data_IF_057760257339
#
_entry.id   IF_057760257339
#
_cell.length_a   1.000
_cell.length_b   1.000
_cell.length_c   1.000
_cell.angle_alpha   90.00
_cell.angle_beta   90.00
_cell.angle_gamma   90.00
#
_symmetry.space_group_name_H-M   'P 1'
#
loop_
_entity.id
_entity.type
_entity.pdbx_description
1 polymer ?
#
# COMPACT_ATOMS: atom_id res chain seq x y z
N UNK A 1 -1.49 11.91 -7.49
CA UNK A 1 -0.72 13.42 -7.85
C UNK A 1 0.13 13.34 -8.66
N UNK A 2 1.30 12.01 -8.26
CA UNK A 2 2.46 11.82 -9.75
C UNK A 2 1.78 11.32 -10.41
N UNK A 3 1.13 10.98 -10.76
CA UNK A 3 0.27 10.24 -11.75
C UNK A 3 -0.57 11.17 -12.77
N UNK A 4 -0.86 12.54 -12.48
CA UNK A 4 -1.49 14.09 -13.05
C UNK A 4 -0.18 14.44 -13.53
N UNK A 5 0.59 14.52 -12.58
CA UNK A 5 1.56 15.34 -12.84
C UNK A 5 2.66 14.98 -14.13
N UNK A 6 2.47 13.37 -14.61
CA UNK A 6 2.87 12.52 -15.41
C UNK A 6 2.28 13.12 -16.89
N UNK A 7 0.82 13.77 -16.78
CA UNK A 7 0.41 13.98 -17.99
C UNK A 7 -0.36 13.11 -18.38
N UNK A 8 -0.70 12.01 -17.58
CA UNK A 8 -1.15 11.00 -18.60
C UNK A 8 -2.69 11.50 -19.01
N UNK A 9 -3.34 12.38 -18.19
CA UNK A 9 -5.03 12.44 -18.09
C UNK A 9 -4.98 13.92 -19.02
N UNK A 10 -3.87 14.57 -19.85
CA UNK A 10 -4.10 15.96 -20.00
C UNK A 10 -4.50 14.95 -21.63
N UNK A 11 -5.41 15.91 -22.48
CA UNK A 11 -5.43 15.97 -23.64
C UNK A 11 -5.10 17.70 -24.12
N UNK A 12 -5.41 18.00 -25.98
CA UNK A 12 -5.92 19.14 -26.41
C UNK A 12 -6.21 20.55 -25.35
N UNK A 13 -7.29 19.36 -25.31
CA UNK A 13 -8.76 20.54 -24.57
C UNK A 13 -8.43 20.91 -23.38
N UNK A 14 -7.18 20.41 -22.37
CA UNK A 14 -6.91 21.10 -20.83
C UNK A 14 -5.93 21.78 -20.89
N UNK A 15 -6.30 23.25 -20.31
CA UNK A 15 -5.03 23.71 -20.07
C UNK A 15 -3.91 23.57 -19.14
N UNK A 16 -2.52 23.34 -19.13
CA UNK A 16 -1.75 23.09 -18.11
C UNK A 16 -0.78 24.07 -18.59
N UNK A 17 0.38 24.09 -17.31
CA UNK A 17 0.99 24.74 -17.03
C UNK A 17 2.22 23.74 -16.80
N UNK A 18 3.17 24.28 -16.54
CA UNK A 18 4.56 23.42 -15.97
C UNK A 18 4.75 23.62 -14.88
N UNK A 19 5.06 22.47 -14.38
CA UNK A 19 5.40 22.31 -12.75
C UNK A 19 6.94 21.94 -12.24
N UNK A 20 7.19 22.10 -11.71
CA UNK A 20 9.08 22.05 -10.99
C UNK A 20 9.09 22.45 -9.83
N UNK A 21 8.77 21.48 -8.79
CA UNK A 21 9.21 21.34 -7.41
C UNK A 21 10.24 20.48 -6.77
N UNK A 22 11.08 20.81 -5.91
CA UNK A 22 11.86 19.99 -4.94
C UNK A 22 11.82 19.81 -4.05
N UNK A 23 11.92 18.92 -3.10
CA UNK A 23 12.02 18.34 -1.83
C UNK A 23 13.42 17.36 -1.45
N UNK A 24 13.59 17.62 -0.47
CA UNK A 24 14.18 16.86 0.37
C UNK A 24 14.24 15.44 1.21
N UNK A 25 14.32 14.52 1.05
CA UNK A 25 14.22 12.90 1.83
C UNK A 25 15.58 12.61 2.07
N UNK A 26 15.30 12.23 3.14
CA UNK A 26 16.19 11.32 4.49
C UNK A 26 16.10 9.83 4.32
N UNK A 27 17.33 8.67 4.09
CA UNK A 27 17.10 7.50 3.79
C UNK A 27 17.87 6.50 4.27
N UNK A 28 17.69 5.62 5.00
CA UNK A 28 18.94 4.75 5.45
C UNK A 28 19.80 3.79 4.57
N UNK A 29 19.33 4.54 3.22
CA UNK A 29 20.56 3.53 1.78
C UNK A 29 21.10 4.02 1.33
N UNK A 30 22.59 3.93 0.95
CA UNK A 30 23.11 5.22 0.17
C UNK A 30 22.89 4.43 -1.20
N UNK A 31 22.55 5.23 -2.36
CA UNK A 31 22.83 5.72 -3.86
C UNK A 31 23.73 5.97 -4.18
N UNK A 32 24.61 6.05 -5.01
CA UNK A 32 25.63 6.58 -5.41
C UNK A 32 25.29 7.21 -6.77
N UNK A 33 25.40 8.77 -7.32
CA UNK A 33 25.25 9.20 -8.28
C UNK A 33 23.62 10.11 -8.25
N UNK A 34 23.41 10.21 -9.81
CA UNK A 34 22.16 10.92 -9.78
C UNK A 34 21.14 10.04 -10.84
N UNK A 35 20.05 9.49 -10.55
CA UNK A 35 18.64 9.40 -11.21
C UNK A 35 18.29 9.96 -11.80
N UNK A 36 17.92 10.03 -13.40
CA UNK A 36 17.33 11.32 -14.19
C UNK A 36 16.59 10.44 -15.13
N UNK A 37 14.79 11.14 -15.07
CA UNK A 37 14.19 10.48 -16.02
C UNK A 37 13.79 12.28 -16.64
N UNK A 38 12.36 12.42 -17.41
CA UNK A 38 11.89 13.86 -17.97
C UNK A 38 10.92 14.42 -16.81
N UNK A 39 10.84 13.06 -15.86
CA UNK A 39 9.34 13.75 -14.40
C UNK A 39 10.06 13.84 -13.77
N UNK A 40 11.22 12.66 -13.47
CA UNK A 40 12.01 13.41 -12.08
C UNK A 40 13.14 13.07 -12.17
N UNK A 41 13.72 13.79 -11.37
CA UNK A 41 15.73 13.78 -11.02
C UNK A 41 15.75 13.39 -9.23
N UNK A 42 16.39 12.32 -9.01
CA UNK A 42 16.60 11.89 -7.53
C UNK A 42 18.35 12.22 -7.52
N UNK A 43 19.11 12.63 -6.62
CA UNK A 43 20.30 13.00 -6.62
C UNK A 43 20.53 13.64 -4.93
N UNK A 44 21.39 12.47 -4.59
CA UNK A 44 22.96 12.79 -3.36
C UNK A 44 22.70 13.99 -2.75
N UNK A 45 22.29 14.43 -1.76
CA UNK A 45 22.95 16.10 -1.23
C UNK A 45 23.93 15.53 -0.60
N UNK A 46 23.56 14.80 0.40
CA UNK A 46 24.80 13.97 1.52
C UNK A 46 24.97 12.48 1.73
N UNK A 47 26.04 11.54 1.61
CA UNK A 47 25.91 10.27 1.89
C UNK A 47 26.55 10.29 2.86
N UNK A 48 26.14 9.50 4.00
CA UNK A 48 26.19 9.72 5.83
C UNK A 48 26.41 8.00 6.13
N UNK A 49 27.24 7.45 6.67
CA UNK A 49 26.95 6.18 7.22
C UNK A 49 25.66 6.57 8.68
N UNK A 50 24.43 6.35 7.38
CA UNK A 50 23.34 5.68 8.76
C UNK A 50 22.21 6.42 8.04
N UNK A 51 22.42 7.89 7.99
CA UNK A 51 21.31 8.78 7.38
C UNK A 51 21.97 9.62 5.69
N UNK A 52 21.77 8.86 4.58
CA UNK A 52 22.05 10.05 3.52
C UNK A 52 21.01 10.73 3.25
N UNK A 53 20.96 11.99 2.23
CA UNK A 53 20.06 13.07 1.91
C UNK A 53 19.99 13.17 0.95
N UNK A 54 19.06 13.11 -0.06
CA UNK A 54 18.58 12.89 -1.25
C UNK A 54 17.46 14.17 -1.88
N UNK A 55 18.09 14.67 -2.68
CA UNK A 55 16.89 16.11 -3.73
C UNK A 55 16.37 14.87 -4.49
N UNK A 56 14.85 15.18 -4.51
CA UNK A 56 13.84 15.04 -5.30
C UNK A 56 13.61 16.35 -6.21
N UNK A 57 13.41 16.64 -7.31
CA UNK A 57 12.91 17.31 -8.17
C UNK A 57 11.83 16.83 -8.96
N UNK A 58 11.27 17.31 -8.84
CA UNK A 58 9.74 16.89 -9.85
C UNK A 58 9.23 17.68 -10.63
N UNK A 59 9.36 17.06 -11.84
CA UNK A 59 8.82 17.85 -13.02
C UNK A 59 7.90 17.36 -14.19
N UNK A 60 6.92 18.33 -14.47
CA UNK A 60 5.47 17.79 -15.36
C UNK A 60 4.67 18.38 -15.47
N UNK A 61 3.10 18.45 -15.60
CA UNK A 61 1.99 19.09 -16.01
C UNK A 61 1.27 19.34 -15.06
N UNK A 62 0.83 20.47 -14.86
CA UNK A 62 -0.22 20.89 -13.68
C UNK A 62 -1.46 21.21 -14.25
N UNK A 63 -2.91 21.44 -13.48
CA UNK A 63 -3.75 22.20 -13.96
C UNK A 63 -3.60 23.69 -14.20
N UNK A 64 -3.87 24.60 -14.92
CA UNK A 64 -3.39 25.98 -14.95
C UNK A 64 -4.19 27.12 -13.94
N UNK A 65 -5.74 26.06 -13.40
CA UNK A 65 -6.34 26.30 -12.37
C UNK A 65 -5.90 26.04 -10.91
N UNK A 66 -5.20 25.16 -10.79
CA UNK A 66 -4.55 24.54 -9.65
C UNK A 66 -3.55 25.09 -8.80
N UNK A 67 -4.18 25.86 -7.38
CA UNK A 67 -3.02 26.19 -6.57
C UNK A 67 -1.94 25.13 -5.85
N UNK A 68 -1.10 26.24 -5.57
CA UNK A 68 0.75 25.12 -5.02
C UNK A 68 0.13 23.84 -4.01
N UNK A 69 -1.27 24.11 -3.69
CA UNK A 69 -1.77 22.58 -2.95
C UNK A 69 -1.60 21.13 -3.29
N UNK A 70 -1.24 20.63 -4.70
CA UNK A 70 -1.03 19.60 -4.59
C UNK A 70 0.50 18.51 -4.68
N UNK A 71 1.55 19.83 -4.06
CA UNK A 71 2.92 19.56 -4.52
C UNK A 71 3.34 18.01 -3.51
N UNK A 72 3.03 18.77 -2.22
CA UNK A 72 3.61 17.91 -0.79
C UNK A 72 2.61 16.22 -1.46
N UNK A 73 1.38 16.09 -1.66
CA UNK A 73 1.35 14.46 -2.28
C UNK A 73 1.94 13.87 -3.48
N UNK A 74 2.01 14.67 -4.54
CA UNK A 74 2.80 13.80 -5.48
C UNK A 74 4.35 13.30 -4.87
N UNK A 75 5.06 14.45 -4.00
CA UNK A 75 6.11 14.07 -3.52
C UNK A 75 6.00 13.10 -1.76
N UNK A 76 4.60 12.97 -1.48
CA UNK A 76 4.92 11.60 -0.90
C UNK A 76 4.30 10.27 -1.66
N UNK A 77 3.79 10.44 -2.79
CA UNK A 77 3.20 9.29 -3.21
C UNK A 77 5.03 8.75 -3.56
N UNK A 78 5.85 9.41 -4.50
CA UNK A 78 7.34 9.56 -4.79
C UNK A 78 7.77 8.70 -3.35
N UNK A 79 7.90 9.25 -3.08
CA UNK A 79 8.21 8.39 -0.98
C UNK A 79 8.40 7.20 -1.12
N UNK A 80 6.75 6.95 -0.95
CA UNK A 80 6.39 5.64 -0.50
C UNK A 80 7.03 4.59 -1.78
N UNK A 81 6.81 4.77 -2.91
CA UNK A 81 7.14 4.03 -3.95
C UNK A 81 8.92 3.97 -3.89
N UNK A 82 9.55 4.71 -4.04
CA UNK A 82 10.76 4.80 -3.05
C UNK A 82 11.24 3.83 -2.39
N UNK A 83 10.60 4.16 -1.33
CA UNK A 83 11.15 3.11 -0.15
C UNK A 83 10.06 2.08 -0.42
N UNK A 84 9.08 1.74 -0.73
CA UNK A 84 8.72 0.28 -1.48
C UNK A 84 10.16 -0.53 -2.37
N UNK A 85 10.28 0.54 -3.59
CA UNK A 85 11.41 -0.23 -4.21
C UNK A 85 12.80 -1.06 -3.59
N UNK A 86 13.48 0.50 -3.11
CA UNK A 86 14.63 -0.13 -2.59
C UNK A 86 14.75 -0.63 -1.31
N UNK A 87 13.10 -1.30 -0.92
CA UNK A 87 12.71 -1.60 1.01
C UNK A 87 13.84 -1.00 2.04
N UNK A 88 13.36 0.46 1.74
CA UNK A 88 14.50 1.46 2.63
C UNK A 88 13.41 2.59 3.06
N UNK A 89 13.62 3.04 4.31
CA UNK A 89 13.11 4.22 4.38
C UNK A 89 13.38 5.38 3.92
N UNK A 90 12.54 6.32 3.38
CA UNK A 90 12.87 7.42 2.68
C UNK A 90 11.54 8.81 3.79
N UNK A 91 12.18 9.76 4.31
CA UNK A 91 11.34 10.48 5.30
C UNK A 91 11.63 12.15 4.87
N UNK A 92 11.11 12.83 5.28
CA UNK A 92 11.00 14.34 4.84
C UNK A 92 11.79 14.67 6.61
N UNK A 93 11.64 14.01 7.58
CA UNK A 93 12.18 14.29 8.99
C UNK A 93 13.63 12.92 9.12
N UNK A 94 15.14 13.70 9.28
CA UNK A 94 15.75 13.06 9.47
C UNK A 94 16.16 11.90 10.81
N UNK A 95 15.35 12.72 11.98
CA UNK A 95 14.65 11.93 12.90
C UNK A 95 14.41 10.72 13.02
N UNK A 96 13.18 11.21 11.86
CA UNK A 96 12.13 9.38 11.87
C UNK A 96 13.23 8.89 11.30
N UNK A 97 13.90 9.11 10.57
CA UNK A 97 14.81 8.09 9.69
C UNK A 97 16.19 7.10 10.80
N UNK A 98 16.38 8.32 11.59
CA UNK A 98 17.70 7.37 12.62
C UNK A 98 16.96 6.94 13.72
N UNK A 99 15.80 7.49 14.26
CA UNK A 99 14.71 6.57 15.04
C UNK A 99 14.47 5.25 14.67
N UNK A 100 13.91 5.02 13.67
CA UNK A 100 13.64 3.70 12.71
C UNK A 100 14.72 2.62 11.72
N UNK A 101 15.95 3.47 12.20
CA UNK A 101 17.02 2.84 11.82
C UNK A 101 17.79 2.42 13.40
N UNK A 102 17.28 2.98 14.27
CA UNK A 102 18.61 2.51 16.09
C UNK A 102 18.74 0.97 16.07
N UNK A 103 19.53 0.95 15.92
CA UNK A 103 20.31 -0.78 16.71
C UNK A 103 20.24 -0.36 18.25
N UNK A 104 19.61 -0.96 18.63
CA UNK A 104 19.84 -0.89 19.99
C UNK A 104 20.91 -1.98 20.68
N UNK A 105 22.24 -1.56 21.11
CA UNK A 105 22.76 -2.79 21.55
C UNK A 105 22.41 -3.47 22.45
N UNK A 106 22.53 -4.62 21.62
CA UNK A 106 21.77 -5.99 22.73
C UNK A 106 22.54 -6.50 23.99
N UNK A 107 22.04 -5.75 25.11
CA UNK A 107 22.52 -6.42 26.22
C UNK A 107 22.50 -7.69 26.09
N UNK A 108 23.29 -8.48 26.30
CA UNK A 108 22.53 -10.27 26.71
C UNK A 108 21.64 -10.55 28.07
N UNK A 109 21.73 -9.12 28.98
CA UNK A 109 21.45 -8.91 30.42
C UNK A 109 19.48 -8.61 30.28
N UNK A 110 19.74 -7.60 29.51
CA UNK A 110 18.23 -6.96 29.80
C UNK A 110 17.01 -7.75 29.01
N UNK A 111 16.45 -7.67 29.64
CA UNK A 111 14.91 -7.91 29.60
C UNK A 111 13.75 -6.97 28.34
N UNK A 112 14.68 -5.98 28.31
CA UNK A 112 13.72 -4.98 27.77
C UNK A 112 13.83 -5.29 26.69
N UNK A 113 12.56 -4.94 26.48
CA UNK A 113 12.08 -4.83 24.53
C UNK A 113 12.86 -4.13 23.61
N UNK A 114 13.37 -4.38 22.71
CA UNK A 114 13.99 -3.42 21.89
C UNK A 114 13.63 -2.66 21.67
N UNK A 115 13.08 -1.28 21.73
CA UNK A 115 12.39 0.07 21.50
C UNK A 115 12.00 0.32 20.06
N UNK A 116 12.84 -0.03 19.01
CA UNK A 116 12.73 -0.05 17.71
C UNK A 116 13.53 -1.08 16.97
N UNK A 117 12.72 -2.16 15.69
CA UNK A 117 13.75 -2.89 15.35
C UNK A 117 12.62 -2.64 13.54
N UNK A 118 13.52 -2.14 12.83
CA UNK A 118 13.58 -2.56 11.49
C UNK A 118 13.29 -3.76 11.36
N UNK A 119 12.59 -4.39 10.56
CA UNK A 119 12.53 -5.95 9.68
C UNK A 119 13.36 -5.95 8.88
N UNK A 120 14.44 -7.33 9.34
CA UNK A 120 16.07 -7.29 8.25
C UNK A 120 15.92 -6.82 6.65
N UNK A 121 14.57 -7.16 6.46
CA UNK A 121 14.65 -6.87 5.15
C UNK A 121 14.17 -5.50 4.09
N UNK A 122 14.20 -4.40 5.33
CA UNK A 122 14.31 -3.24 5.50
C UNK A 122 15.95 -2.88 6.08
N UNK A 123 17.49 -3.36 5.96
CA UNK A 123 18.14 -3.49 6.71
C UNK A 123 18.84 -2.43 6.22
N UNK A 124 19.54 -2.10 7.16
CA UNK A 124 20.31 -0.80 7.47
C UNK A 124 21.56 -1.06 6.34
N UNK A 125 22.06 -0.05 5.67
CA UNK A 125 23.09 0.68 4.46
C UNK A 125 22.92 -0.44 3.36
N UNK A 126 21.92 -0.68 2.57
CA UNK A 126 22.71 -1.17 1.49
C UNK A 126 22.86 -0.01 0.54
N UNK A 127 24.10 0.03 -0.20
CA UNK A 127 24.19 0.40 -1.49
C UNK A 127 23.33 -0.22 -2.55
N UNK A 128 22.68 0.70 -3.54
CA UNK A 128 21.75 0.25 -4.51
C UNK A 128 22.48 1.13 -5.58
N UNK A 129 22.71 0.24 -7.15
CA UNK A 129 22.85 0.83 -8.15
C UNK A 129 21.71 0.43 -9.28
N UNK A 130 20.72 -0.46 -8.90
CA UNK A 130 19.28 -0.85 -9.21
C UNK A 130 18.37 0.26 -10.33
N UNK A 131 19.27 0.98 -10.64
CA UNK A 131 18.48 1.90 -11.16
C UNK A 131 17.26 2.21 -12.23
N UNK A 132 17.97 1.14 -13.94
CA UNK A 132 17.49 0.86 -14.58
C UNK A 132 15.70 0.18 -14.26
N UNK A 133 16.01 -0.75 -13.28
CA UNK A 133 14.55 -1.16 -12.98
C UNK A 133 14.07 -0.38 -11.95
N UNK A 134 13.90 0.54 -11.28
CA UNK A 134 13.91 1.50 -10.52
C UNK A 134 12.88 2.25 -11.43
N UNK A 135 13.96 2.92 -12.18
CA UNK A 135 12.98 3.64 -13.17
C UNK A 135 11.89 3.01 -14.11
N UNK A 136 12.00 1.53 -14.45
CA UNK A 136 10.83 1.00 -14.95
C UNK A 136 9.72 0.55 -13.91
N UNK A 137 10.24 0.13 -12.84
CA UNK A 137 8.87 0.31 -12.09
C UNK A 137 7.83 1.02 -11.87
N UNK A 138 8.52 2.85 -11.38
CA UNK A 138 8.22 4.29 -11.21
C UNK A 138 6.86 4.02 -12.79
N UNK A 139 7.89 3.86 -13.98
CA UNK A 139 7.04 4.03 -15.25
C UNK A 139 5.97 3.21 -15.37
N UNK A 140 5.96 1.89 -15.29
CA UNK A 140 5.12 1.33 -14.61
C UNK A 140 4.07 1.21 -14.04
N UNK A 141 3.99 1.91 -12.84
CA UNK A 141 2.87 2.10 -11.76
C UNK A 141 2.55 3.50 -12.81
N UNK A 142 2.99 4.78 -12.89
CA UNK A 142 2.06 5.89 -13.42
C UNK A 142 1.76 5.37 -14.48
N UNK A 143 1.96 4.40 -15.25
CA UNK A 143 0.94 3.73 -16.44
C UNK A 143 -0.24 2.85 -16.02
N UNK A 144 -0.21 2.82 -15.10
CA UNK A 144 -1.76 1.89 -14.38
C UNK A 144 -2.95 2.42 -14.17
N UNK A 145 -4.02 1.91 -14.94
CA UNK A 145 -5.28 2.57 -14.41
C UNK A 145 -5.93 3.55 -13.02
N UNK A 146 -6.14 4.69 -13.26
CA UNK A 146 -6.49 5.35 -12.09
C UNK A 146 -6.71 4.67 -10.56
N UNK A 147 -7.55 3.68 -10.91
CA UNK A 147 -8.13 3.02 -9.94
C UNK A 147 -7.04 2.00 -9.33
N UNK A 148 -6.28 1.30 -10.13
CA UNK A 148 -5.01 0.81 -9.76
C UNK A 148 -4.39 1.25 -9.01
N UNK A 149 -4.15 2.44 -10.06
CA UNK A 149 -2.52 3.56 -9.07
C UNK A 149 -3.16 3.99 -7.98
N UNK A 150 -4.45 4.16 -7.53
CA UNK A 150 -4.67 4.71 -6.04
C UNK A 150 -4.44 3.26 -5.10
N UNK A 151 -5.11 2.18 -5.58
CA UNK A 151 -5.33 1.19 -4.77
C UNK A 151 -4.09 0.78 -4.35
N UNK A 152 -2.87 0.99 -5.37
CA UNK A 152 -1.63 0.18 -5.08
C UNK A 152 -0.87 1.06 -3.99
N UNK A 153 -1.17 2.09 -4.40
CA UNK A 153 -0.33 3.54 -3.40
C UNK A 153 -1.18 3.33 -2.05
N UNK A 154 -2.47 3.16 -1.83
CA UNK A 154 -2.60 3.03 -0.30
C UNK A 154 -2.61 1.90 -0.07
N UNK A 155 -2.05 0.61 -0.72
CA UNK A 155 -1.78 -0.74 0.00
C UNK A 155 -0.10 -0.32 0.69
N UNK A 156 0.57 -0.15 -0.45
CA UNK A 156 1.94 0.58 0.04
C UNK A 156 2.08 1.40 1.49
N UNK A 157 0.82 2.33 1.17
CA UNK A 157 0.99 3.50 2.71
C UNK A 157 0.86 2.48 3.95
N UNK A 158 -0.33 1.33 3.44
CA UNK A 158 -0.49 0.81 4.53
C UNK A 158 0.35 -0.02 5.20
N UNK A 159 0.75 -0.50 4.32
CA UNK A 159 2.50 -1.15 4.66
C UNK A 159 3.32 -0.47 5.42
N UNK A 160 3.79 0.92 5.42
CA UNK A 160 4.67 1.81 5.64
C UNK A 160 3.92 1.60 7.38
N UNK A 161 2.93 2.48 6.91
CA UNK A 161 2.06 2.44 8.03
C UNK A 161 1.84 0.91 9.69
N UNK A 162 2.11 -0.36 8.77
CA UNK A 162 2.48 -1.26 9.39
C UNK A 162 3.92 -1.06 10.36
N UNK A 163 5.21 -0.62 9.27
CA UNK A 163 6.60 -0.73 10.12
C UNK A 163 6.13 0.20 10.80
N UNK A 164 5.76 1.51 11.14
CA UNK A 164 5.57 2.34 11.70
C UNK A 164 4.89 1.90 13.13
N UNK A 165 3.63 1.64 13.01
CA UNK A 165 2.68 0.96 14.15
C UNK A 165 3.80 -0.22 14.82
N UNK A 166 5.18 -0.99 14.08
CA UNK A 166 5.53 -2.01 14.65
C UNK A 166 6.33 -1.71 16.31
N UNK A 167 6.86 -0.38 16.61
CA UNK A 167 7.58 0.19 17.53
C UNK A 167 5.92 0.66 18.53
N UNK A 168 4.87 0.29 18.47
CA UNK A 168 4.03 0.58 19.40
C UNK A 168 2.88 -0.87 20.02
N UNK A 169 2.97 -1.12 18.56
CA UNK A 169 1.67 -2.11 18.86
C UNK A 169 2.10 -3.34 17.73
N UNK A 170 2.16 -4.29 17.93
CA UNK A 170 2.84 -5.22 16.88
C UNK A 170 1.97 -6.48 16.67
N UNK A 171 0.66 -6.11 17.02
CA UNK A 171 -0.88 -6.83 16.72
C UNK A 171 -1.54 -5.94 15.61
N UNK A 172 -1.44 -4.47 15.34
CA UNK A 172 -1.63 -3.36 14.72
C UNK A 172 -0.66 -3.51 13.85
N UNK A 173 0.42 -3.50 14.35
CA UNK A 173 1.65 -3.86 12.75
C UNK A 173 0.96 -4.86 11.59
N UNK A 174 0.75 -5.82 12.30
CA UNK A 174 0.74 -7.51 12.03
C UNK A 174 -0.64 -6.99 11.17
N UNK A 175 -1.54 -6.58 11.66
CA UNK A 175 -2.79 -6.52 11.04
C UNK A 175 -3.07 -5.31 9.70
N UNK A 176 -1.92 -4.15 10.01
CA UNK A 176 -1.88 -3.32 8.78
C UNK A 176 -1.16 -3.85 7.83
N UNK A 177 -0.29 -4.84 8.23
CA UNK A 177 0.73 -5.79 6.61
C UNK A 177 -0.59 -6.44 6.24
N UNK A 178 -1.35 -6.95 7.20
CA UNK A 178 -2.16 -8.21 6.24
C UNK A 178 -3.32 -7.17 5.66
N UNK A 179 -3.61 -5.84 6.11
CA UNK A 179 -5.01 -5.14 5.34
C UNK A 179 -4.24 -4.45 4.00
N UNK A 180 -3.01 -4.59 3.93
CA UNK A 180 -2.00 -3.83 2.45
C UNK A 180 -2.40 -4.95 1.10
N UNK A 181 -2.54 -6.29 1.73
CA UNK A 181 -3.02 -7.57 0.50
C UNK A 181 -4.84 -7.10 0.45
N UNK A 182 -5.22 -7.19 1.65
CA UNK A 182 -6.89 -7.42 1.78
C UNK A 182 -7.40 -6.43 1.04
N UNK A 183 -6.92 -5.35 1.13
CA UNK A 183 -7.20 -4.05 0.04
C UNK A 183 -7.62 -4.10 -1.34
N UNK A 184 -6.11 -4.91 -2.04
CA UNK A 184 -5.99 -4.98 -2.86
C UNK A 184 -7.14 -6.27 -3.81
N UNK A 185 -7.06 -7.41 -2.63
CA UNK A 185 -8.29 -8.86 -2.71
C UNK A 185 -9.24 -8.18 -3.19
N UNK A 186 -9.90 -7.47 -2.05
CA UNK A 186 -11.75 -6.99 -2.16
C UNK A 186 -11.79 -6.21 -3.49
N UNK A 187 -10.92 -5.50 -4.43
CA UNK A 187 -10.82 -4.85 -5.46
C UNK A 187 -11.08 -4.96 -7.01
N UNK A 188 -9.86 -6.81 -6.51
CA UNK A 188 -9.07 -6.96 -7.65
C UNK A 188 -8.71 -8.45 -8.10
N UNK A 189 -9.77 -9.08 -7.13
CA UNK A 189 -9.58 -10.89 -7.21
C UNK A 189 -10.58 -11.19 -8.24
N UNK A 190 -10.43 -12.18 -9.39
CA UNK A 190 -11.58 -12.80 -9.89
C UNK A 190 -12.23 -13.55 -9.31
N UNK A 191 -12.77 -13.44 -7.60
CA UNK A 191 -13.51 -13.98 -6.96
C UNK A 191 -14.96 -14.37 -7.29
N UNK A 192 -15.76 -15.45 -7.59
CA UNK A 192 -16.59 -15.72 -8.05
C UNK A 192 -17.53 -16.12 -6.98
N UNK A 193 -18.30 -15.51 -6.36
CA UNK A 193 -18.86 -16.41 -5.38
C UNK A 193 -19.97 -17.73 -5.11
N UNK A 194 -20.01 -18.84 -5.04
CA UNK A 194 -20.85 -19.51 -5.58
C UNK A 194 -21.09 -20.44 -4.05
N UNK A 195 -22.72 -20.80 -4.34
CA UNK A 195 -23.15 -21.72 -3.25
C UNK A 195 -22.45 -22.98 -2.75
N UNK A 196 -21.27 -23.46 -3.76
CA UNK A 196 -20.94 -24.36 -3.35
C UNK A 196 -19.60 -24.30 -2.11
N UNK A 197 -19.81 -23.35 -2.18
CA UNK A 197 -18.13 -22.62 -1.46
C UNK A 197 -18.86 -22.45 0.36
N UNK A 198 -19.91 -22.57 0.50
CA UNK A 198 -21.00 -22.17 1.52
C UNK A 198 -20.53 -23.03 3.32
N UNK A 199 -20.39 -23.09 4.01
CA UNK A 199 -20.25 -23.23 5.24
C UNK A 199 -21.40 -24.45 5.41
N UNK A 200 -20.64 -25.68 5.71
CA UNK A 200 -21.77 -26.80 5.69
C UNK A 200 -22.64 -27.17 6.62
N UNK A 201 -22.58 -26.42 7.30
CA UNK A 201 -23.61 -26.40 8.93
C UNK A 201 -24.43 -25.28 8.21
N UNK A 202 -24.16 -23.99 7.65
CA UNK A 202 -25.50 -23.02 7.01
C UNK A 202 -26.05 -23.76 6.47
N UNK A 203 -25.84 -24.80 5.20
CA UNK A 203 -26.56 -25.54 4.33
C UNK A 203 -26.96 -26.20 5.05
N UNK A 204 -26.64 -26.91 5.76
CA UNK A 204 -27.79 -27.74 6.60
C UNK A 204 -28.52 -27.21 7.22
N UNK A 205 -28.85 -26.53 8.06
CA UNK A 205 -29.62 -25.31 8.69
C UNK A 205 -30.67 -24.87 7.50
N UNK A 206 -30.26 -24.63 6.52
CA UNK A 206 -31.07 -24.01 5.12
C UNK A 206 -32.21 -25.18 4.71
N UNK A 207 -31.38 -25.83 4.61
CA UNK A 207 -31.96 -27.42 3.77
C UNK A 207 -33.08 -27.55 4.76
N UNK A 208 -32.83 -27.94 6.16
CA UNK A 208 -33.47 -28.23 7.66
C UNK A 208 -35.33 -27.12 7.49
N UNK A 209 -34.69 -26.00 7.45
CA UNK A 209 -35.76 -25.15 6.93
C UNK A 209 -36.69 -24.81 5.94
N UNK A 210 -36.03 -25.12 4.78
CA UNK A 210 -36.90 -25.82 3.45
C UNK A 210 -38.10 -26.33 3.76
N UNK A 211 -37.11 -27.67 4.47
CA UNK A 211 -38.05 -28.77 4.86
C UNK A 211 -39.46 -28.68 5.99
N UNK A 212 -38.89 -27.95 7.21
CA UNK A 212 -40.02 -27.46 7.53
C UNK A 212 -41.29 -26.66 7.14
N UNK A 213 -40.81 -25.54 6.49
CA UNK A 213 -41.53 -24.48 5.85
C UNK A 213 -42.21 -24.95 4.39
N UNK A 214 -41.45 -26.21 3.95
CA UNK A 214 -42.12 -26.18 2.29
C UNK A 214 -42.02 -25.20 1.46
N UNK A 215 -40.78 -24.81 1.49
CA UNK A 215 -40.14 -23.62 0.92
C UNK A 215 -39.97 -24.36 -0.73
N UNK A 216 -40.89 -23.68 -1.69
CA UNK A 216 -40.77 -24.40 -3.44
C UNK A 216 -39.10 -24.23 -3.87
N UNK A 217 -38.44 -25.13 -4.93
CA UNK A 217 -37.55 -24.96 -5.07
C UNK A 217 -37.31 -23.48 -6.25
N UNK A 218 -38.02 -23.22 -6.61
CA UNK A 218 -37.79 -21.67 -6.70
C UNK A 218 -37.55 -20.60 -6.43
N UNK A 219 -38.05 -20.51 -4.79
CA UNK A 219 -37.45 -19.39 -3.19
C UNK A 219 -36.34 -19.91 -2.95
N UNK A 220 -36.10 -21.29 -2.96
CA UNK A 220 -35.14 -22.20 -2.12
C UNK A 220 -33.67 -21.54 -3.53
N UNK A 221 -33.98 -21.64 -4.42
CA UNK A 221 -32.84 -20.86 -5.38
C UNK A 221 -32.66 -19.31 -5.53
N UNK A 222 -33.79 -18.82 -5.07
CA UNK A 222 -33.79 -17.30 -4.96
C UNK A 222 -32.93 -16.75 -3.76
N UNK A 223 -33.31 -17.62 -2.69
CA UNK A 223 -32.52 -17.78 -1.80
C UNK A 223 -30.81 -17.79 -1.27
N UNK A 224 -30.83 -18.50 -2.15
CA UNK A 224 -29.16 -18.81 -2.14
C UNK A 224 -28.32 -17.68 -2.75
N UNK A 225 -29.35 -17.28 -3.82
CA UNK A 225 -28.74 -16.08 -4.92
C UNK A 225 -28.42 -14.82 -3.55
N UNK A 226 -29.86 -14.91 -3.26
CA UNK A 226 -29.65 -13.92 -2.19
C UNK A 226 -28.39 -13.76 -1.25
N UNK A 227 -28.37 -15.24 -0.55
CA UNK A 227 -27.00 -15.05 0.35
C UNK A 227 -25.66 -15.06 -0.22
N UNK A 228 -25.64 -15.56 -1.62
CA UNK A 228 -24.37 -15.75 -2.26
C UNK A 228 -23.92 -14.75 -2.59
N UNK A 229 -24.54 -13.23 -3.05
CA UNK A 229 -24.87 -11.68 -3.59
C UNK A 229 -24.47 -11.12 -1.85
N UNK A 230 -24.67 -11.70 -0.90
CA UNK A 230 -25.02 -10.56 0.58
C UNK A 230 -23.47 -11.04 1.72
N UNK A 231 -22.94 -12.37 0.77
CA UNK A 231 -22.16 -12.91 2.00
C UNK A 231 -20.55 -12.36 1.75
N UNK A 232 -20.09 -11.49 2.97
CA UNK A 232 -18.63 -11.60 2.98
C UNK A 232 -17.73 -12.37 3.86
N UNK A 233 -18.37 -13.13 3.75
CA UNK A 233 -18.03 -14.39 4.69
C UNK A 233 -17.09 -15.28 3.73
N UNK A 234 -16.42 -14.95 2.52
CA UNK A 234 -15.04 -15.70 2.13
C UNK A 234 -13.86 -15.09 2.30
N UNK A 235 -13.96 -13.83 2.71
CA UNK A 235 -12.92 -12.50 3.04
C UNK A 235 -11.43 -13.67 2.89
N UNK A 236 -11.86 -15.03 4.08
CA UNK A 236 -10.46 -15.42 4.15
C UNK A 236 -10.44 -16.24 3.13
N UNK A 237 -10.91 -16.70 2.41
CA UNK A 237 -10.45 -17.70 1.15
C UNK A 237 -9.73 -16.80 -0.05
N UNK A 238 -10.64 -15.36 -0.30
CA UNK A 238 -10.39 -14.34 -1.18
C UNK A 238 -8.74 -13.92 -0.61
N UNK A 239 -8.52 -13.68 0.36
CA UNK A 239 -7.25 -13.23 0.51
C UNK A 239 -6.23 -14.22 0.73
N UNK A 240 -6.32 -15.28 0.90
CA UNK A 240 -5.29 -16.12 0.32
C UNK A 240 -5.46 -16.97 -1.22
N UNK A 241 -6.33 -17.33 -1.91
CA UNK A 241 -6.39 -17.56 -3.24
C UNK A 241 -5.54 -16.27 -3.88
N UNK A 242 -6.19 -14.92 -3.90
CA UNK A 242 -5.16 -13.47 -3.92
C UNK A 242 -3.87 -13.66 -3.84
N UNK A 243 -3.72 -14.14 -2.41
CA UNK A 243 -2.14 -14.02 -1.86
C UNK A 243 -0.71 -15.17 -2.85
N UNK A 244 -2.08 -15.96 -2.68
CA UNK A 244 -0.92 -17.23 -3.65
C UNK A 244 -0.76 -16.88 -5.49
N UNK A 245 -1.79 -16.36 -5.73
CA UNK A 245 -1.81 -16.16 -7.11
C UNK A 245 -0.60 -15.36 -7.31
N UNK A 246 -0.14 -14.42 -6.84
CA UNK A 246 1.06 -13.19 -6.54
C UNK A 246 2.14 -14.07 -6.15
N UNK A 247 2.39 -14.99 -5.32
CA UNK A 247 3.63 -16.02 -4.84
C UNK A 247 4.12 -16.89 -6.27
N UNK A 248 5.40 -16.11 -7.06
CA UNK A 248 6.03 -17.11 -7.95
C UNK A 248 7.35 -17.40 -7.04
N UNK A 249 7.60 -18.74 -7.63
CA UNK A 249 9.02 -19.50 -7.19
C UNK A 249 10.16 -18.83 -6.43
N UNK A 250 9.99 -17.78 -7.15
CA UNK A 250 11.61 -17.02 -7.06
C UNK A 250 11.54 -16.90 -5.49
N UNK A 251 10.09 -16.06 -4.70
CA UNK A 251 10.05 -15.97 -3.55
C UNK A 251 10.65 -17.36 -2.49
N UNK A 252 10.66 -18.48 -2.97
CA UNK A 252 11.14 -19.67 -1.97
C UNK A 252 12.67 -19.82 -2.33
N UNK A 253 13.12 -19.66 -3.12
CA UNK A 253 14.50 -19.72 -3.98
C UNK A 253 15.53 -18.84 -3.92
N UNK A 254 15.12 -17.30 -4.49
CA UNK A 254 15.62 -16.02 -4.50
C UNK A 254 16.03 -15.23 -2.76
N UNK A 255 15.04 -15.04 -2.58
CA UNK A 255 14.79 -14.26 -1.44
C UNK A 255 15.06 -14.75 -0.06
N UNK A 256 15.18 -16.04 -0.14
CA UNK A 256 15.08 -16.47 1.14
C UNK A 256 16.59 -17.11 1.47
N UNK A 257 17.36 -16.51 0.87
CA UNK A 257 18.97 -17.03 1.23
C UNK A 257 19.59 -17.09 2.48
N UNK A 258 18.81 -15.78 3.28
CA UNK A 258 19.49 -15.40 4.45
C UNK A 258 18.68 -15.80 5.76
N UNK A 259 17.36 -16.23 5.79
CA UNK A 259 16.40 -16.72 6.84
C UNK A 259 17.01 -17.89 7.39
N UNK A 260 16.85 -17.96 8.55
CA UNK A 260 17.00 -18.91 9.19
C UNK A 260 15.92 -20.21 9.36
N UNK A 261 14.73 -19.78 9.40
CA UNK A 261 13.73 -20.76 8.89
C UNK A 261 12.79 -20.04 7.50
N UNK A 262 13.15 -20.37 6.62
CA UNK A 262 12.17 -20.06 5.12
C UNK A 262 11.51 -20.81 5.41
N UNK A 263 10.21 -19.48 4.64
CA UNK A 263 8.28 -20.46 4.44
C UNK A 263 8.66 -21.82 3.64
N UNK A 264 8.14 -22.53 3.34
CA UNK A 264 8.23 -23.52 2.79
C UNK A 264 6.95 -22.90 1.80
N UNK A 265 6.95 -23.54 0.27
CA UNK A 265 5.70 -23.62 -0.59
C UNK A 265 4.44 -24.60 0.02
N UNK A 266 4.91 -25.67 0.82
CA UNK A 266 4.19 -26.50 0.96
C UNK A 266 3.07 -26.09 2.34
N UNK A 267 3.71 -24.98 3.02
CA UNK A 267 3.20 -24.09 4.47
C UNK A 267 2.49 -22.63 4.08
N UNK A 268 2.33 -22.12 2.97
CA UNK A 268 2.30 -21.36 2.41
C UNK A 268 0.62 -21.07 2.78
N UNK A 269 -0.02 -21.85 2.36
CA UNK A 269 -1.31 -21.69 2.62
C UNK A 269 -1.93 -21.93 4.13
N UNK A 270 -1.43 -22.83 4.55
CA UNK A 270 -1.57 -22.71 6.20
C UNK A 270 -0.61 -21.23 6.58
N UNK A 271 0.10 -20.81 6.52
CA UNK A 271 0.54 -19.64 6.99
C UNK A 271 -0.17 -18.36 7.04
N UNK A 272 -0.70 -18.20 5.49
CA UNK A 272 -1.59 -17.22 4.94
C UNK A 272 -2.83 -17.39 5.80
N UNK A 273 -3.37 -18.88 6.19
CA UNK A 273 -5.05 -18.60 7.11
C UNK A 273 -4.41 -18.49 8.46
N UNK A 274 -3.54 -18.45 9.06
CA UNK A 274 -3.14 -18.02 10.20
C UNK A 274 -2.51 -16.42 10.15
N UNK A 275 -2.51 -15.88 9.45
CA UNK A 275 -1.66 -14.36 9.06
C UNK A 275 -3.13 -13.62 9.32
N UNK A 276 -4.41 -14.22 8.44
CA UNK A 276 -5.95 -13.59 8.36
C UNK A 276 -6.45 -13.86 10.04
N UNK A 277 -6.54 -15.08 10.26
CA UNK A 277 -7.05 -15.33 12.08
C UNK A 277 -6.48 -14.46 12.66
N UNK A 278 -5.35 -14.18 13.04
CA UNK A 278 -4.56 -13.19 13.66
C UNK A 278 -5.34 -11.81 13.76
N UNK A 279 -4.85 -11.16 12.34
CA UNK A 279 -5.76 -10.09 12.32
C UNK A 279 -6.82 -9.83 12.04
N UNK A 280 -7.88 -11.19 12.33
CA UNK A 280 -9.39 -10.84 12.79
C UNK A 280 -9.70 -11.46 14.10
N UNK A 281 -8.89 -12.21 14.83
CA UNK A 281 -8.87 -12.12 16.23
C UNK A 281 -8.42 -10.96 16.76
N UNK A 282 -8.09 -10.24 16.44
CA UNK A 282 -7.02 -8.32 16.94
C UNK A 282 -8.29 -7.24 16.72
N UNK A 283 -8.86 -7.43 15.12
CA UNK A 283 -9.33 -6.67 14.93
C UNK A 283 -11.48 -6.82 15.66
N UNK A 284 -11.77 -7.83 15.63
CA UNK A 284 -12.91 -7.91 15.99
C UNK A 284 -13.20 -8.45 17.81
N UNK A 285 -11.50 -8.98 18.49
CA UNK A 285 -11.99 -9.24 19.72
C UNK A 285 -10.92 -8.66 20.68
N UNK A 286 -9.99 -7.51 19.93
CA UNK A 286 -8.29 -6.77 20.33
C UNK A 286 -7.44 -8.01 21.26
N UNK A 287 -7.63 -9.28 20.57
CA UNK A 287 -7.23 -10.12 21.28
C UNK A 287 -5.66 -10.14 20.99
N UNK A 288 -4.61 -9.85 21.97
CA UNK A 288 -3.38 -9.99 22.26
C UNK A 288 -2.61 -11.64 21.59
N UNK A 289 -1.58 -11.48 20.55
CA UNK A 289 -0.63 -12.40 20.62
C UNK A 289 -0.31 -12.69 21.55
N UNK A 290 -0.87 -14.01 22.00
CA UNK A 290 -0.52 -15.09 23.23
C UNK A 290 0.76 -14.89 23.98
N UNK A 291 2.08 -15.13 23.30
CA UNK A 291 2.81 -15.32 23.29
C UNK A 291 4.20 -14.42 23.64
N UNK A 292 4.28 -13.66 24.39
CA UNK A 292 5.34 -12.75 25.03
C UNK A 292 6.67 -12.82 24.30
N UNK A 293 7.21 -14.22 24.28
CA UNK A 293 8.34 -14.64 24.27
C UNK A 293 8.63 -14.17 21.82
N UNK A 294 7.46 -13.99 21.48
CA UNK A 294 7.11 -14.33 20.12
C UNK A 294 7.54 -12.85 19.90
N UNK A 295 7.56 -11.48 20.31
CA UNK A 295 7.64 -10.55 20.02
C UNK A 295 9.27 -10.05 19.16
N UNK A 296 10.31 -10.76 20.52
CA UNK A 296 11.75 -10.65 20.35
C UNK A 296 11.71 -11.73 18.64
N UNK A 297 11.40 -13.05 18.96
CA UNK A 297 11.46 -13.90 17.71
C UNK A 297 10.85 -13.68 16.21
N UNK A 298 9.84 -12.61 16.69
CA UNK A 298 9.08 -12.13 15.49
C UNK A 298 9.67 -10.83 14.36
N UNK A 299 10.64 -10.39 15.06
CA UNK A 299 11.97 -9.47 14.74
C UNK A 299 13.01 -10.01 14.36
N UNK A 300 13.81 -11.45 14.02
CA UNK A 300 14.98 -12.03 13.90
C UNK A 300 14.97 -11.87 12.18
N UNK A 301 16.13 -12.83 11.71
CA UNK A 301 16.21 -13.30 10.46
C UNK A 301 15.33 -14.53 10.60
N UNK A 302 14.38 -14.84 11.25
CA UNK A 302 13.55 -15.96 11.00
C UNK A 302 12.14 -15.16 10.23
N UNK A 303 11.62 -16.54 9.15
CA UNK A 303 10.89 -16.73 8.67
C UNK A 303 8.83 -16.82 8.89
N UNK A 304 9.23 -18.00 9.91
CA UNK A 304 8.14 -19.01 10.42
C UNK A 304 8.74 -19.36 11.34
N UNK A 305 7.54 -19.63 12.81
CA UNK A 305 8.08 -19.73 14.05
C UNK A 305 6.55 -20.71 14.36
N UNK A 306 6.86 -21.95 15.32
CA UNK A 306 5.96 -23.16 15.82
C UNK A 306 6.40 -23.91 15.21
N UNK A 307 5.45 -25.18 15.31
CA UNK A 307 5.18 -26.34 15.07
C UNK A 307 4.42 -26.82 13.54
N UNK A 308 4.73 -27.89 12.98
CA UNK A 308 3.79 -28.24 11.59
C UNK A 308 2.04 -27.78 11.93
N UNK A 309 1.71 -27.99 12.95
CA UNK A 309 0.14 -27.96 13.52
C UNK A 309 0.09 -26.15 13.46
N UNK A 310 0.88 -25.04 14.26
CA UNK A 310 0.76 -24.13 14.86
C UNK A 310 2.28 -23.79 14.39
N UNK A 311 1.67 -23.58 12.90
CA UNK A 311 3.18 -22.68 11.84
C UNK A 311 2.83 -21.52 11.75
N UNK A 312 3.36 -20.03 12.12
CA UNK A 312 2.71 -18.60 11.95
C UNK A 312 4.47 -18.00 10.99
N UNK A 313 3.77 -16.88 10.22
CA UNK A 313 4.85 -16.16 10.22
C UNK A 313 5.14 -15.44 11.04
N UNK A 314 6.51 -14.80 11.40
CA UNK A 314 6.78 -14.01 11.36
C UNK A 314 6.85 -12.27 11.18
N UNK A 315 7.05 -11.20 12.03
CA UNK A 315 6.72 -10.19 11.21
C UNK A 315 7.79 -9.84 9.78
N UNK A 316 9.08 -10.22 10.12
CA UNK A 316 9.95 -10.16 8.70
C UNK A 316 9.40 -11.00 7.92
N UNK A 317 8.82 -12.38 8.13
CA UNK A 317 8.55 -13.28 7.02
C UNK A 317 7.21 -12.92 6.48
N UNK A 318 6.36 -11.86 7.06
CA UNK A 318 5.35 -10.82 6.54
C UNK A 318 5.42 -10.00 5.82
N UNK A 319 6.26 -9.58 6.88
CA UNK A 319 7.02 -8.07 5.39
C UNK A 319 7.57 -8.58 4.38
N UNK A 320 7.89 -9.74 4.05
CA UNK A 320 9.29 -9.99 2.84
C UNK A 320 7.74 -10.67 2.15
N UNK A 321 6.97 -11.54 2.34
CA UNK A 321 5.73 -12.52 1.70
C UNK A 321 4.89 -10.92 1.08
N UNK A 322 3.98 -10.06 1.67
CA UNK A 322 3.65 -8.62 1.10
C UNK A 322 4.34 -7.84 0.34
N UNK A 323 5.35 -7.45 0.67
CA UNK A 323 6.26 -7.11 -0.50
C UNK A 323 6.19 -7.89 -1.96
N UNK A 324 6.57 -9.25 -2.00
CA UNK A 324 6.78 -10.21 -2.99
C UNK A 324 5.19 -9.97 -3.64
N UNK A 325 4.15 -9.82 -2.56
CA UNK A 325 2.87 -10.16 -3.77
C UNK A 325 2.72 -8.65 -4.39
N UNK A 326 2.63 -7.58 -3.54
CA UNK A 326 2.39 -6.29 -3.74
C UNK A 326 3.57 -6.43 -5.04
N UNK A 327 4.84 -6.14 -4.84
CA UNK A 327 5.47 -6.21 -6.04
C UNK A 327 5.24 -6.91 -7.52
N UNK A 328 4.55 -8.15 -7.76
CA UNK A 328 4.33 -9.21 -8.26
C UNK A 328 2.93 -8.72 -9.00
N UNK A 329 1.87 -8.26 -7.97
CA UNK A 329 0.62 -7.32 -8.29
C UNK A 329 0.68 -6.62 -9.55
N UNK A 330 1.44 -5.45 -9.14
CA UNK A 330 2.04 -4.39 -9.79
C UNK A 330 2.63 -4.83 -11.31
N UNK A 331 3.28 -5.62 -11.18
CA UNK A 331 4.38 -6.44 -12.47
C UNK A 331 3.35 -6.58 -13.23
N UNK A 332 2.48 -7.73 -13.05
CA UNK A 332 0.74 -8.09 -13.93
C UNK A 332 -0.09 -7.60 -14.00
N UNK A 333 -0.22 -5.82 -13.49
CA UNK A 333 -1.02 -5.19 -14.28
C UNK A 333 -0.67 -4.96 -15.65
N UNK A 334 -1.81 -4.63 -16.12
CA UNK A 334 -2.16 -4.15 -17.94
C UNK A 334 -1.56 -2.63 -18.06
N UNK A 335 -0.97 -2.16 -18.80
CA UNK A 335 -0.86 -0.68 -19.11
C UNK A 335 -1.63 -0.35 -19.64
N UNK A 336 -2.24 0.92 -19.18
CA UNK A 336 -3.42 1.89 -19.99
C UNK A 336 -2.93 3.30 -20.72
N UNK A 337 -3.12 3.28 -21.12
CA UNK A 337 -2.77 4.94 -22.43
C UNK A 337 -3.85 6.28 -21.44
N UNK A 338 -4.15 6.45 -22.66
CA UNK A 338 -5.11 8.23 -21.97
C UNK A 338 -6.45 7.82 -20.83
N UNK A 339 -6.59 8.10 -20.17
CA UNK A 339 -7.75 7.55 -19.11
C UNK A 339 -8.74 9.46 -18.96
N UNK A 340 -9.57 9.42 -19.28
CA UNK A 340 -10.21 10.54 -18.83
C UNK A 340 -10.40 10.45 -17.30
N UNK A 341 -10.41 11.35 -16.36
CA UNK A 341 -10.69 11.60 -14.58
C UNK A 341 -11.42 12.96 -14.67
N UNK A 342 -12.66 12.67 -13.78
CA UNK A 342 -13.04 13.79 -12.91
C UNK A 342 -12.03 14.62 -12.28
N UNK A 343 -11.20 16.08 -12.28
CA UNK A 343 -9.74 16.56 -11.77
C UNK A 343 -10.85 17.10 -10.47
N UNK A 344 -12.41 17.19 -10.04
CA UNK A 344 -12.43 18.00 -9.12
C UNK A 344 -12.86 16.64 -8.16
N UNK A 345 -13.58 15.42 -8.40
CA UNK A 345 -13.30 14.12 -7.72
C UNK A 345 -12.03 14.05 -7.22
N UNK A 346 -10.82 13.58 -8.11
CA UNK A 346 -9.85 13.39 -7.88
C UNK A 346 -8.87 13.98 -7.21
N UNK A 347 -8.91 15.34 -6.84
CA UNK A 347 -8.11 16.42 -6.93
C UNK A 347 -8.79 16.45 -5.03
N UNK A 348 -8.19 16.06 -4.06
CA UNK A 348 -9.02 16.65 -2.37
C UNK A 348 -8.50 18.24 -2.72
N UNK A 349 -9.67 18.88 -2.05
CA UNK A 349 -9.68 20.55 -2.41
C UNK A 349 -10.14 21.19 -3.52
N UNK A 350 -10.03 20.76 -4.62
CA UNK A 350 -10.55 21.15 -5.74
C UNK A 350 -11.72 21.57 -5.49
N UNK A 351 -12.34 22.69 -5.58
CA UNK A 351 -14.06 22.55 -4.84
C UNK A 351 -14.19 24.08 -6.46
N UNK A 352 -15.25 23.34 -7.40
CA UNK A 352 -15.46 24.33 -8.44
C UNK A 352 -17.02 24.92 -8.09
N UNK A 353 -16.88 26.02 -8.01
CA UNK A 353 -18.05 27.14 -7.23
C UNK A 353 -18.79 27.96 -8.27
N UNK A 354 -20.26 27.47 -9.29
CA UNK A 354 -20.55 28.18 -9.51
C UNK A 354 -21.13 29.86 -9.27
N UNK A 355 -20.63 30.63 -9.83
CA UNK A 355 -20.81 31.95 -9.60
C UNK A 355 -21.97 32.15 -9.83
N UNK A 356 -22.70 32.36 -9.02
CA UNK A 356 -24.41 33.03 -9.38
C UNK A 356 -23.98 34.20 -10.34
N UNK A 357 -24.23 34.65 -11.31
CA UNK A 357 -24.77 35.75 -11.72
C UNK A 357 -24.88 37.18 -11.11
N UNK A 358 -25.72 36.68 -9.80
CA UNK A 358 -26.32 38.06 -9.10
C UNK A 358 -24.95 38.44 -8.42
N UNK A 359 -23.77 37.44 -8.27
CA UNK A 359 -22.29 37.88 -7.36
C UNK A 359 -21.36 38.50 -8.19
N UNK A 360 -21.94 38.75 -9.69
CA UNK A 360 -20.83 39.69 -10.24
C UNK A 360 -21.10 41.00 -10.01
N UNK A 361 -19.88 41.83 -9.15
CA UNK A 361 -20.47 42.94 -9.44
C UNK A 361 -19.92 43.93 -10.61
N UNK A 362 -20.94 44.36 -11.13
CA UNK A 362 -20.70 45.31 -12.42
C UNK A 362 -20.08 47.12 -11.76
N UNK A 363 -19.06 46.83 -11.63
CA UNK A 363 -18.62 48.81 -11.87
C UNK A 363 -19.35 49.61 -12.84
N UNK A 364 -19.98 50.92 -11.76
CA UNK A 364 -20.83 51.79 -13.02
C UNK A 364 -20.21 51.69 -14.26
N UNK A 365 -18.96 51.89 -14.08
CA UNK A 365 -18.10 52.19 -15.09
C UNK A 365 -17.73 51.84 -16.92
N UNK A 366 -18.73 50.22 -16.59
CA UNK A 366 -18.51 49.18 -17.32
C UNK A 366 -17.52 48.30 -17.96
N UNK A 367 -16.60 48.61 -17.07
CA UNK A 367 -15.36 47.68 -17.52
C UNK A 367 -15.36 46.23 -17.27
N UNK A 368 -15.33 45.36 -18.60
CA UNK A 368 -15.14 44.05 -18.10
C UNK A 368 -14.00 43.64 -17.68
N UNK A 369 -14.59 43.55 -16.46
CA UNK A 369 -13.07 42.91 -15.22
C UNK A 369 -13.02 41.16 -15.36
N UNK A 370 -12.12 40.73 -15.97
CA UNK A 370 -12.46 39.37 -16.14
C UNK A 370 -12.51 38.78 -14.57
N UNK A 371 -13.03 37.89 -14.61
CA UNK A 371 -13.39 37.58 -13.29
C UNK A 371 -12.52 36.51 -12.97
N UNK A 372 -11.66 36.84 -11.50
CA UNK A 372 -10.50 35.84 -11.34
C UNK A 372 -11.41 35.07 -10.11
N UNK A 373 -11.22 33.57 -10.96
CA UNK A 373 -11.53 32.80 -9.86
C UNK A 373 -11.14 32.43 -8.37
N UNK A 374 -11.70 33.08 -7.57
CA UNK A 374 -11.11 32.21 -6.45
C UNK A 374 -11.61 30.97 -5.69
N UNK A 375 -10.59 30.09 -5.74
CA UNK A 375 -10.45 29.18 -4.84
C UNK A 375 -10.48 29.49 -3.38
N UNK A 376 -11.53 29.20 -2.56
CA UNK A 376 -11.67 29.70 -1.42
C UNK A 376 -11.26 28.14 -0.81
N UNK A 377 -10.31 28.01 -0.33
CA UNK A 377 -9.78 26.80 0.23
C UNK A 377 -10.46 27.01 1.63
N UNK A 378 -11.36 25.71 2.27
CA UNK A 378 -12.16 25.68 3.59
C UNK A 378 -11.05 24.93 4.49
N UNK A 379 -10.49 25.10 5.12
CA UNK A 379 -9.88 24.07 6.61
C UNK A 379 -10.72 23.32 7.23
#
# INVERSE_FOLDING_TARGET
MLQILSGKFFNETISVKEFNGKEIFYSNIMMFGKIETDLWTLENVNLNQGVSSYLLTLRGHDLDSTSQFFHPEAFNEFRLLTSFWFKSIFEYDKNNVEMLCRQIPQNPNDNQIPSKILPEYFSLQKASDDFENYKNFINKVLKLSREKYKAILNSIDLFFQALNALNYNLELAFSLMVFSIESLCQKFDDFEENWEDYDDNVKSELNNLVEIYNISDEDYDNLKEVLVKNDHQKATKRFIDFSMSYVSDDFFREDAINSKTPLKKSDLKHVLKNCYRIRSSYVHNLEKIKKVNYIVSMMGNKETLGNESDLFLTFTGLTRLVHHILKNFIFSCEETGFEEIDFVEEIPHLANFPLDPQYWITDEEGVDQKIFLFIIIIF
#
